data_IF_709743274113
#
_entry.id   IF_709743274113
#
_cell.length_a   1.000
_cell.length_b   1.000
_cell.length_c   1.000
_cell.angle_alpha   90.00
_cell.angle_beta   90.00
_cell.angle_gamma   90.00
#
_symmetry.space_group_name_H-M   'P 1'
#
loop_
_entity.id
_entity.type
_entity.pdbx_description
1 polymer ?
#
# COMPACT_ATOMS: atom_id res chain seq x y z
N UNK A 1 8.60 -14.69 -23.42
CA UNK A 1 10.01 -14.70 -23.77
C UNK A 1 10.89 -14.30 -22.32
N UNK A 2 10.96 -15.28 -21.60
CA UNK A 2 12.08 -14.72 -20.27
C UNK A 2 13.05 -14.14 -20.36
N UNK A 3 13.46 -13.42 -19.76
CA UNK A 3 14.81 -12.53 -19.50
C UNK A 3 15.32 -13.15 -18.59
N UNK A 4 15.90 -13.68 -18.11
CA UNK A 4 16.56 -14.70 -16.67
C UNK A 4 17.36 -13.89 -16.47
N UNK A 5 17.51 -13.07 -15.27
CA UNK A 5 18.84 -12.59 -15.05
C UNK A 5 19.47 -13.56 -13.60
N UNK A 6 21.03 -13.86 -13.98
CA UNK A 6 21.39 -14.55 -13.18
C UNK A 6 22.79 -13.88 -12.80
N UNK A 7 22.51 -13.85 -11.21
CA UNK A 7 23.05 -13.12 -9.82
C UNK A 7 24.11 -14.96 -8.99
N UNK A 8 24.54 -15.11 -9.35
CA UNK A 8 25.83 -16.25 -8.98
C UNK A 8 26.12 -15.58 -7.91
N UNK A 9 25.35 -16.32 -6.49
CA UNK A 9 25.72 -16.32 -5.06
C UNK A 9 25.84 -17.74 -4.66
N UNK A 10 26.87 -18.09 -4.06
CA UNK A 10 26.81 -19.80 -3.38
C UNK A 10 25.99 -19.76 -2.31
N UNK A 11 25.23 -20.50 -2.55
CA UNK A 11 24.51 -21.33 -1.06
C UNK A 11 22.85 -21.52 -1.26
N UNK A 12 22.46 -22.72 -0.95
CA UNK A 12 20.94 -22.84 -1.68
C UNK A 12 20.15 -21.90 -0.88
N UNK A 13 19.16 -21.21 -1.59
CA UNK A 13 17.74 -21.15 -1.63
C UNK A 13 16.88 -21.34 -2.66
N UNK A 14 16.50 -22.42 -2.48
CA UNK A 14 15.09 -22.55 -3.21
C UNK A 14 14.08 -21.64 -3.39
N UNK A 15 14.05 -21.37 -4.54
CA UNK A 15 13.94 -20.05 -4.94
C UNK A 15 12.26 -20.18 -5.23
N UNK A 16 11.98 -19.28 -3.97
CA UNK A 16 10.71 -19.13 -3.49
C UNK A 16 10.27 -17.70 -4.66
N UNK A 17 9.53 -18.18 -5.81
CA UNK A 17 9.16 -16.73 -6.45
C UNK A 17 7.84 -16.09 -5.38
N UNK A 18 8.16 -14.78 -5.17
CA UNK A 18 7.80 -13.76 -4.52
C UNK A 18 6.55 -13.41 -5.30
N UNK A 19 5.66 -14.19 -5.27
CA UNK A 19 4.68 -14.36 -6.59
C UNK A 19 3.11 -12.66 -5.92
N UNK A 20 3.56 -12.26 -4.82
CA UNK A 20 2.43 -11.55 -4.43
C UNK A 20 3.70 -10.34 -3.78
N UNK A 21 3.11 -8.72 -4.52
CA UNK A 21 4.15 -7.68 -4.46
C UNK A 21 2.80 -6.90 -4.52
N UNK A 22 3.56 -5.65 -3.14
CA UNK A 22 2.32 -4.10 -2.92
C UNK A 22 3.19 -3.05 -4.05
N UNK A 23 2.84 -2.18 -4.53
CA UNK A 23 2.82 -1.18 -5.34
C UNK A 23 3.11 0.01 -4.25
N UNK A 24 4.09 0.45 -4.38
CA UNK A 24 4.56 2.02 -3.41
C UNK A 24 3.88 3.11 -4.44
N UNK A 25 2.58 3.10 -4.88
CA UNK A 25 2.02 4.04 -5.93
C UNK A 25 2.49 5.59 -5.70
N UNK A 26 2.56 5.92 -4.33
CA UNK A 26 2.84 6.91 -3.94
C UNK A 26 4.34 7.11 -3.04
N UNK A 27 5.16 7.20 -3.36
CA UNK A 27 6.60 7.07 -2.77
C UNK A 27 6.52 8.29 -1.63
N UNK A 28 7.45 8.25 -0.58
CA UNK A 28 7.64 8.82 0.27
C UNK A 28 9.30 8.50 1.31
N UNK A 29 10.34 8.97 2.02
CA UNK A 29 11.05 8.28 2.42
C UNK A 29 11.04 7.75 3.63
N UNK A 30 9.66 8.24 4.30
CA UNK A 30 9.18 6.66 5.18
C UNK A 30 8.76 5.72 4.63
N UNK A 31 7.65 5.74 3.82
CA UNK A 31 7.15 4.72 2.96
C UNK A 31 8.35 3.81 2.83
N UNK A 32 9.09 4.29 1.67
CA UNK A 32 10.32 3.56 1.32
C UNK A 32 11.05 3.12 2.34
N UNK A 33 11.28 3.70 3.22
CA UNK A 33 12.40 3.00 4.39
C UNK A 33 11.09 1.93 5.15
N UNK A 34 10.38 2.09 5.59
CA UNK A 34 9.66 1.36 7.09
C UNK A 34 8.66 0.78 6.56
N UNK A 35 7.78 1.07 5.47
CA UNK A 35 6.92 0.18 5.26
C UNK A 35 7.37 -1.30 3.65
N UNK A 36 8.32 -0.43 3.64
CA UNK A 36 9.37 -1.67 2.79
C UNK A 36 9.81 -2.80 3.54
N UNK A 37 10.48 -2.48 4.72
CA UNK A 37 10.94 -2.84 5.92
C UNK A 37 9.87 -3.90 6.17
N UNK A 38 8.98 -3.89 6.44
CA UNK A 38 7.42 -3.90 7.13
C UNK A 38 7.19 -5.19 6.42
N UNK A 39 6.89 -4.83 4.96
CA UNK A 39 7.00 -5.88 3.93
C UNK A 39 7.43 -7.14 3.41
N UNK A 40 9.15 -6.47 3.46
CA UNK A 40 10.03 -8.10 3.43
C UNK A 40 9.96 -9.00 4.59
N UNK A 41 9.80 -8.18 5.63
CA UNK A 41 9.44 -8.92 7.08
C UNK A 41 8.22 -9.53 6.71
N UNK A 42 6.98 -9.75 6.10
CA UNK A 42 5.60 -10.92 5.83
C UNK A 42 6.44 -11.39 4.42
N UNK A 43 7.18 -11.13 4.07
CA UNK A 43 7.59 -11.86 2.55
C UNK A 43 7.09 -11.83 1.50
N UNK A 44 6.52 -10.49 1.49
CA UNK A 44 5.94 -9.63 0.58
C UNK A 44 6.44 -8.51 -0.77
N UNK A 45 6.85 -8.51 -1.63
CA UNK A 45 7.55 -8.06 -2.28
C UNK A 45 7.02 -6.38 -2.62
N UNK A 46 8.09 -5.58 -3.20
CA UNK A 46 8.01 -4.17 -3.32
C UNK A 46 8.32 -3.77 -4.31
N UNK A 47 6.93 -2.98 -5.34
CA UNK A 47 7.87 -2.39 -6.09
C UNK A 47 7.34 -0.98 -5.92
N UNK A 48 8.28 0.27 -6.16
CA UNK A 48 8.22 1.62 -6.09
C UNK A 48 8.06 2.00 -7.44
N UNK A 49 6.84 2.81 -7.56
CA UNK A 49 7.24 3.84 -8.84
C UNK A 49 8.00 4.97 -8.27
N UNK A 50 8.18 5.30 -10.01
CA UNK A 50 9.34 6.16 -10.02
C UNK A 50 8.86 7.27 -10.94
N UNK A 51 7.55 7.18 -11.56
CA UNK A 51 6.59 8.20 -12.59
C UNK A 51 5.14 7.35 -12.52
N UNK A 52 4.71 8.44 -12.51
CA UNK A 52 2.69 7.47 -13.00
C UNK A 52 2.57 7.07 -13.64
N UNK A 53 3.42 7.43 -14.68
CA UNK A 53 3.14 6.45 -16.16
C UNK A 53 3.45 5.12 -16.02
N UNK A 54 4.26 4.33 -15.29
CA UNK A 54 4.54 3.15 -14.80
C UNK A 54 3.78 2.29 -14.00
N UNK A 55 2.27 3.17 -13.17
CA UNK A 55 1.19 2.13 -12.49
C UNK A 55 0.24 1.62 -13.13
N UNK A 56 0.20 1.46 -14.50
CA UNK A 56 -0.86 0.70 -15.71
C UNK A 56 -0.17 -0.64 -15.78
N UNK A 57 1.51 -0.55 -16.38
CA UNK A 57 2.33 -1.78 -15.98
C UNK A 57 2.24 -2.44 -14.65
N UNK A 58 2.06 -1.85 -13.83
CA UNK A 58 2.76 -2.45 -12.00
C UNK A 58 1.24 -2.78 -11.93
N UNK A 59 0.14 -1.69 -11.76
CA UNK A 59 -0.77 -2.56 -11.21
C UNK A 59 -1.51 -3.93 -11.06
N UNK A 60 -0.98 -4.06 -12.61
CA UNK A 60 -1.55 -5.78 -13.06
C UNK A 60 -1.41 -6.65 -12.49
N UNK A 61 -0.33 -7.00 -11.56
CA UNK A 61 -0.14 -8.25 -10.84
C UNK A 61 -0.06 -7.69 -9.08
N UNK A 62 -0.25 -6.40 -8.95
CA UNK A 62 -0.10 -6.34 -7.57
C UNK A 62 -0.71 -6.16 -6.65
N UNK A 63 -0.96 -6.88 -5.43
CA UNK A 63 -1.75 -7.30 -4.36
C UNK A 63 -2.79 -6.08 -4.00
N UNK A 64 -1.97 -4.72 -4.20
CA UNK A 64 -2.36 -3.48 -3.22
C UNK A 64 -1.54 -2.52 -3.74
N UNK A 65 -2.17 -1.55 -3.67
CA UNK A 65 -1.18 -0.11 -3.62
C UNK A 65 -1.13 0.73 -2.10
N UNK A 66 -0.01 0.95 -1.98
CA UNK A 66 0.05 2.31 -0.91
C UNK A 66 0.52 3.54 -1.55
N UNK A 67 -0.50 4.16 -1.12
CA UNK A 67 -0.47 6.09 -1.16
C UNK A 67 -0.11 7.24 0.34
N UNK A 68 1.20 7.40 0.04
CA UNK A 68 2.00 8.08 0.68
C UNK A 68 0.62 9.62 0.95
N UNK A 69 0.62 10.06 1.94
CA UNK A 69 -0.25 11.32 2.34
C UNK A 69 0.38 12.26 2.60
N UNK A 70 2.05 12.34 2.63
CA UNK A 70 2.98 12.90 2.48
C UNK A 70 2.53 14.24 1.96
N UNK A 71 3.03 15.79 2.17
CA UNK A 71 2.88 16.52 1.07
C UNK A 71 3.75 16.49 -0.06
N UNK A 72 5.20 15.86 -0.12
CA UNK A 72 5.63 15.60 -0.80
C UNK A 72 5.85 14.53 -1.27
N UNK A 73 6.61 13.66 -2.32
CA UNK A 73 6.35 12.78 -3.48
C UNK A 73 7.62 12.67 -4.73
N UNK A 74 8.28 12.08 -4.65
CA UNK A 74 9.66 12.25 -5.64
C UNK A 74 8.58 11.64 -7.57
N UNK A 75 7.26 11.18 -7.28
CA UNK A 75 6.82 11.16 -8.45
C UNK A 75 6.28 12.94 -9.08
N UNK A 76 5.75 13.43 -8.02
CA UNK A 76 5.46 15.41 -8.75
C UNK A 76 4.17 14.63 -8.01
N UNK A 77 3.09 14.07 -8.44
CA UNK A 77 1.82 13.95 -8.22
C UNK A 77 1.54 13.78 -6.65
N UNK A 78 0.35 14.65 -6.10
CA UNK A 78 -0.45 14.61 -5.22
C UNK A 78 -1.26 13.04 -4.82
N UNK A 79 -1.60 12.92 -3.93
CA UNK A 79 -2.56 11.69 -2.67
C UNK A 79 -3.80 11.30 -3.65
N UNK A 80 -4.66 12.63 -4.14
CA UNK A 80 -6.21 12.34 -4.67
C UNK A 80 -5.82 11.67 -6.24
N UNK A 81 -4.47 12.77 -6.93
CA UNK A 81 -4.42 12.09 -8.23
C UNK A 81 -3.72 10.67 -8.94
N UNK A 82 -3.26 10.29 -7.70
CA UNK A 82 -2.82 8.74 -7.67
C UNK A 82 -3.69 7.96 -7.40
N UNK A 83 -4.50 8.25 -6.27
CA UNK A 83 -5.70 7.48 -6.09
C UNK A 83 -6.87 7.55 -6.96
N UNK A 84 -7.54 8.73 -7.69
CA UNK A 84 -8.02 8.31 -8.97
C UNK A 84 -7.99 7.70 -9.91
N UNK A 85 -6.33 7.67 -10.51
CA UNK A 85 -5.58 7.29 -11.54
C UNK A 85 -5.45 5.57 -11.49
N UNK A 86 -5.23 4.99 -9.96
CA UNK A 86 -4.96 3.46 -9.20
C UNK A 86 -6.98 2.86 -9.74
N UNK A 87 -8.02 4.07 -9.50
CA UNK A 87 -9.37 3.36 -9.31
C UNK A 87 -9.67 3.40 -10.72
N UNK A 88 -9.31 3.87 -11.65
CA UNK A 88 -9.43 3.93 -13.28
C UNK A 88 -8.75 3.16 -13.67
N UNK A 89 -7.67 2.55 -13.54
CA UNK A 89 -6.85 1.23 -14.00
C UNK A 89 -7.62 0.18 -13.34
N UNK A 90 -7.49 0.06 -12.07
CA UNK A 90 -8.14 -0.86 -11.16
C UNK A 90 -8.88 -0.18 -10.10
N UNK A 91 -10.40 -0.81 -10.17
CA UNK A 91 -11.44 -0.05 -9.65
C UNK A 91 -11.32 -0.94 -8.06
N UNK A 92 -10.72 -2.42 -8.43
CA UNK A 92 -10.80 -2.93 -6.94
C UNK A 92 -9.53 -3.20 -6.11
N UNK A 93 -8.61 -2.76 -6.54
CA UNK A 93 -7.19 -2.97 -6.10
C UNK A 93 -7.53 -2.80 -4.17
N UNK A 94 -7.18 -3.39 -3.48
CA UNK A 94 -6.88 -2.91 -1.96
C UNK A 94 -6.05 -1.79 -1.91
N UNK A 95 -7.26 -0.75 -0.70
CA UNK A 95 -5.49 0.61 -0.68
C UNK A 95 -5.02 0.30 0.48
N UNK A 96 -4.04 1.34 0.66
CA UNK A 96 -2.83 1.26 2.23
C UNK A 96 -2.75 2.68 2.03
N UNK A 97 -3.41 3.59 2.97
CA UNK A 97 -2.92 4.74 2.99
C UNK A 97 -1.45 5.05 4.27
N UNK A 98 -0.60 5.60 3.93
CA UNK A 98 0.50 5.46 4.58
C UNK A 98 1.02 7.29 5.31
N UNK A 99 1.35 7.37 6.33
CA UNK A 99 1.49 9.01 6.64
C UNK A 99 2.16 8.99 8.01
N UNK A 100 2.46 10.15 8.19
CA UNK A 100 3.20 10.74 9.10
C UNK A 100 2.43 11.49 10.23
N UNK A 101 1.20 11.73 10.00
CA UNK A 101 0.20 12.11 10.56
C UNK A 101 -0.95 11.32 11.29
N UNK A 102 -1.38 10.94 12.65
CA UNK A 102 -2.55 10.52 13.10
C UNK A 102 -3.71 10.28 12.09
N UNK A 103 -4.36 9.18 12.15
CA UNK A 103 -5.68 9.14 10.84
C UNK A 103 -6.88 10.46 11.23
N UNK A 104 -6.74 10.35 12.46
CA UNK A 104 -7.83 11.60 12.57
C UNK A 104 -7.41 12.81 12.17
N UNK A 105 -6.03 13.24 12.17
CA UNK A 105 -5.85 14.63 11.29
C UNK A 105 -5.61 14.40 9.83
N UNK A 106 -5.61 12.95 9.05
CA UNK A 106 -6.02 12.87 7.68
C UNK A 106 -7.25 12.43 7.17
N UNK A 107 -7.96 12.09 7.97
CA UNK A 107 -9.40 11.25 7.47
C UNK A 107 -10.14 12.26 6.71
N UNK A 108 -10.44 13.31 7.10
CA UNK A 108 -11.18 14.23 5.90
C UNK A 108 -10.55 14.37 4.36
N UNK A 109 -9.43 14.16 4.55
CA UNK A 109 -8.64 14.67 3.19
C UNK A 109 -8.57 12.92 2.86
N UNK A 110 -8.75 11.84 3.07
CA UNK A 110 -8.87 10.26 2.65
C UNK A 110 -10.17 10.34 2.40
N UNK A 111 -10.84 10.39 3.38
CA UNK A 111 -12.51 10.78 3.18
C UNK A 111 -12.61 11.08 1.95
N UNK A 112 -12.54 12.60 1.53
CA UNK A 112 -12.62 13.24 0.62
C UNK A 112 -12.08 12.46 -1.02
N UNK A 113 -10.94 12.36 -0.96
CA UNK A 113 -10.41 11.23 -2.01
C UNK A 113 -11.51 9.70 -2.04
N UNK A 114 -12.19 8.73 -0.98
CA UNK A 114 -13.13 8.20 -1.18
C UNK A 114 -14.44 8.19 -1.67
N UNK A 115 -14.75 9.70 -1.77
CA UNK A 115 -16.09 9.94 -1.66
C UNK A 115 -17.07 9.35 -2.76
N UNK A 116 -16.02 9.15 -3.96
CA UNK A 116 -16.42 8.77 -5.32
C UNK A 116 -16.72 7.48 -5.21
N UNK A 117 -16.18 6.34 -4.21
CA UNK A 117 -16.39 5.03 -4.12
C UNK A 117 -18.16 4.98 -4.49
N UNK A 118 -18.23 3.71 -5.32
CA UNK A 118 -19.63 3.53 -5.24
C UNK A 118 -20.66 2.85 -4.34
N UNK A 119 -19.59 2.06 -2.91
CA UNK A 119 -20.10 1.87 -1.84
C UNK A 119 -18.91 2.10 -0.92
N UNK A 120 -18.79 3.47 -0.20
CA UNK A 120 -17.45 3.90 0.84
C UNK A 120 -17.99 3.15 2.00
N UNK A 121 -17.10 2.25 2.22
CA UNK A 121 -17.25 1.51 3.95
C UNK A 121 -16.42 2.27 5.43
N UNK A 122 -15.31 2.62 4.36
CA UNK A 122 -14.44 3.59 5.25
C UNK A 122 -12.96 3.10 5.68
N UNK A 123 -12.48 3.30 6.55
CA UNK A 123 -10.89 3.19 6.86
C UNK A 123 -10.51 2.38 8.76
N UNK A 124 -9.79 1.91 8.24
CA UNK A 124 -9.30 1.10 9.36
C UNK A 124 -7.58 1.53 9.48
N UNK A 125 -7.37 1.57 10.92
CA UNK A 125 -6.25 1.78 11.23
C UNK A 125 -6.17 0.78 12.30
N UNK A 126 -4.76 0.84 12.86
CA UNK A 126 -3.74 0.01 14.19
C UNK A 126 -5.06 0.26 15.37
N UNK A 127 -5.30 1.71 15.51
CA UNK A 127 -6.19 1.81 16.69
C UNK A 127 -7.58 2.26 16.60
N UNK A 128 -7.91 2.46 15.81
CA UNK A 128 -9.08 3.02 15.09
C UNK A 128 -9.78 2.64 13.82
N UNK A 129 -10.82 2.89 13.63
CA UNK A 129 -11.78 3.03 12.83
C UNK A 129 -12.85 3.77 12.24
N UNK A 130 -13.21 4.04 11.40
CA UNK A 130 -13.68 5.17 10.99
C UNK A 130 -14.86 4.42 9.73
N UNK A 131 -15.99 5.15 9.78
CA UNK A 131 -17.50 4.72 9.36
C UNK A 131 -17.65 2.98 9.87
N UNK A 132 -18.08 1.72 8.54
CA UNK A 132 -18.38 0.46 8.88
C UNK A 132 -17.76 -0.01 7.75
N UNK A 133 -16.45 -0.22 7.81
CA UNK A 133 -15.38 -0.63 7.01
C UNK A 133 -15.38 -2.55 7.06
N UNK A 134 -15.20 -2.93 5.49
CA UNK A 134 -15.51 -4.27 4.93
C UNK A 134 -14.36 -4.68 4.48
N UNK A 135 -13.37 -5.22 5.56
CA UNK A 135 -11.96 -6.08 4.58
C UNK A 135 -12.12 -6.12 3.46
N UNK A 136 -10.91 -5.74 2.75
CA UNK A 136 -11.44 -6.72 1.68
C UNK A 136 -12.55 -6.50 0.51
N UNK A 137 -12.92 -5.34 0.71
CA UNK A 137 -13.78 -4.32 -0.11
C UNK A 137 -13.16 -3.21 -0.77
N UNK A 138 -13.37 -3.30 -1.74
CA UNK A 138 -13.27 -1.88 -2.46
C UNK A 138 -13.05 -0.51 -1.85
N UNK A 139 -14.39 -0.23 -0.94
CA UNK A 139 -14.96 0.93 -0.53
C UNK A 139 -13.98 1.38 0.98
N UNK A 140 -13.15 -0.09 1.24
CA UNK A 140 -12.28 0.02 2.64
C UNK A 140 -11.01 0.08 2.15
N UNK A 141 -10.34 1.00 2.99
CA UNK A 141 -9.00 1.06 2.69
C UNK A 141 -8.06 0.86 3.98
N UNK A 142 -6.89 0.62 4.27
CA UNK A 142 -6.20 0.69 5.20
C UNK A 142 -5.66 1.86 5.38
N UNK A 143 -4.87 2.44 6.58
CA UNK A 143 -4.43 3.05 7.03
C UNK A 143 -3.19 3.22 8.34
N UNK A 144 -1.97 3.16 7.20
CA UNK A 144 -0.78 3.06 8.92
C UNK A 144 0.46 4.34 8.44
N UNK A 145 0.28 4.76 9.88
CA UNK A 145 1.26 5.44 10.87
C UNK A 145 2.10 4.85 10.89
N UNK A 146 3.45 6.27 10.49
CA UNK A 146 4.86 5.68 10.50
C UNK A 146 4.70 4.53 12.01
N UNK A 147 4.84 5.62 12.99
CA UNK A 147 5.20 4.63 14.33
C UNK A 147 4.39 4.15 14.74
N UNK A 148 3.97 3.49 13.91
CA UNK A 148 2.82 2.38 14.26
C UNK A 148 3.70 1.08 13.31
N UNK A 149 4.71 1.16 12.64
CA UNK A 149 5.38 0.14 11.79
C UNK A 149 6.65 0.39 12.97
N UNK A 150 7.14 1.24 13.55
CA UNK A 150 8.42 0.92 14.17
C UNK A 150 8.06 -0.22 15.89
N UNK A 151 6.86 0.16 15.82
CA UNK A 151 6.69 -0.80 17.00
C UNK A 151 6.12 -2.11 16.75
N UNK A 152 6.81 -3.31 17.39
CA UNK A 152 7.20 -4.73 17.05
C UNK A 152 5.33 -4.69 17.71
N UNK A 153 4.52 -4.49 18.57
CA UNK A 153 3.31 -4.93 18.90
C UNK A 153 2.19 -4.37 17.34
N UNK A 154 2.68 -3.44 16.83
CA UNK A 154 1.52 -3.02 16.17
C UNK A 154 2.03 -2.99 14.89
N UNK A 155 3.16 -3.33 14.36
CA UNK A 155 3.55 -4.52 13.81
C UNK A 155 3.08 -5.89 13.33
N UNK A 156 2.65 -6.31 14.35
CA UNK A 156 1.87 -7.74 14.05
C UNK A 156 0.42 -7.67 13.79
N UNK A 157 0.04 -6.24 14.75
CA UNK A 157 -1.34 -5.72 13.98
C UNK A 157 -1.85 -5.65 12.56
N UNK A 158 -0.63 -4.68 12.24
CA UNK A 158 -0.50 -4.21 10.94
C UNK A 158 -0.63 -5.19 9.36
N UNK A 159 0.47 -6.53 10.21
CA UNK A 159 0.40 -7.13 9.53
C UNK A 159 -0.78 -8.53 8.84
N UNK A 160 -1.56 -8.25 10.17
CA UNK A 160 -3.01 -9.14 10.48
C UNK A 160 -3.83 -8.51 9.45
N UNK A 161 -3.99 -7.10 9.15
CA UNK A 161 -5.07 -6.15 8.99
C UNK A 161 -4.54 -6.41 7.22
N UNK A 162 -3.12 -6.30 7.05
CA UNK A 162 -3.00 -6.41 5.63
C UNK A 162 -3.06 -7.39 5.17
N UNK A 163 -2.48 -8.77 5.82
CA UNK A 163 -3.27 -10.05 5.00
C UNK A 163 -4.62 -10.15 5.01
N UNK A 164 -5.44 -9.94 5.69
CA UNK A 164 -6.90 -9.78 5.73
C UNK A 164 -7.37 -8.94 4.28
N UNK A 165 -7.09 -7.98 4.62
CA UNK A 165 -7.59 -6.97 3.58
C UNK A 165 -6.72 -7.07 2.26
N UNK A 166 -5.73 -7.67 1.82
CA UNK A 166 -5.22 -7.83 0.60
C UNK A 166 -5.15 -9.13 0.35
N UNK A 167 -5.46 -10.22 0.73
CA UNK A 167 -5.56 -11.57 0.55
C UNK A 167 -3.90 -12.30 0.02
N UNK A 168 -3.13 -11.93 1.13
CA UNK A 168 -1.79 -12.33 1.40
C UNK A 168 -1.79 -13.45 2.72
#
# INVERSE_FOLDING_TARGET
MNTEIRLVYNSLIVGVYMNDFIVLARPHPFVVGEMATFLAEMNVGVRKLNHLDELSEVLVNAKAAVISTAVTSPIGEDAPTVYAKIRELNANIPIVFAGLLPLERTYKMIEHMMKNEPTPHGLVGIHERVGNPKLNSSGTALYFHKEDLLQLEYRKMASKLLKQHCGL
#
